data_IF_174253284040
#
_entry.id   IF_174253284040
#
_cell.length_a   1.000
_cell.length_b   1.000
_cell.length_c   1.000
_cell.angle_alpha   90.00
_cell.angle_beta   90.00
_cell.angle_gamma   90.00
#
_symmetry.space_group_name_H-M   'P 1'
#
loop_
_entity.id
_entity.type
_entity.pdbx_description
1 polymer ?
#
# COMPACT_ATOMS: atom_id res chain seq x y z
N UNK A 1 -6.85 -7.20 9.76
CA UNK A 1 -7.16 -5.73 9.45
C UNK A 1 -6.09 -5.89 8.11
N UNK A 2 -5.14 -5.32 8.13
CA UNK A 2 -4.31 -5.06 6.60
C UNK A 2 -4.36 -6.38 5.85
N UNK A 3 -3.84 -7.58 5.91
CA UNK A 3 -4.77 -8.57 4.75
C UNK A 3 -5.78 -8.75 3.79
N UNK A 4 -6.56 -7.87 4.49
CA UNK A 4 -8.40 -7.45 4.05
C UNK A 4 -7.61 -6.53 3.38
N UNK A 5 -6.62 -5.17 4.00
CA UNK A 5 -6.93 -4.06 3.09
C UNK A 5 -5.69 -4.28 1.67
N UNK A 6 -5.23 -5.29 1.71
CA UNK A 6 -3.77 -5.76 0.75
C UNK A 6 -5.05 -6.51 -0.12
N UNK A 7 -5.72 -7.97 0.05
CA UNK A 7 -6.25 -8.19 -0.98
C UNK A 7 -7.64 -7.79 -1.61
N UNK A 8 -8.02 -6.68 -1.15
CA UNK A 8 -8.75 -5.66 -1.51
C UNK A 8 -8.06 -4.85 -2.90
N UNK A 9 -6.77 -4.29 -2.34
CA UNK A 9 -5.82 -3.85 -3.44
C UNK A 9 -5.40 -5.04 -4.51
N UNK A 10 -5.42 -6.35 -4.16
CA UNK A 10 -5.47 -6.94 -5.23
C UNK A 10 -6.33 -7.32 -6.32
N UNK A 11 -7.61 -7.86 -5.55
CA UNK A 11 -8.63 -7.73 -6.35
C UNK A 11 -8.93 -6.56 -7.08
N UNK A 12 -9.00 -5.64 -6.76
CA UNK A 12 -9.42 -4.16 -7.37
C UNK A 12 -8.17 -3.68 -8.86
N UNK A 13 -6.99 -3.77 -8.61
CA UNK A 13 -5.54 -4.02 -9.98
C UNK A 13 -5.85 -5.32 -10.72
N UNK A 14 -6.47 -6.24 -10.23
CA UNK A 14 -6.64 -7.36 -11.48
C UNK A 14 -8.14 -7.24 -12.29
N UNK A 15 -9.25 -6.63 -11.24
CA UNK A 15 -10.14 -6.34 -12.13
C UNK A 15 -9.99 -4.55 -12.76
N UNK A 16 -9.13 -4.15 -12.27
CA UNK A 16 -8.94 -3.07 -13.50
C UNK A 16 -7.52 -3.41 -14.73
N UNK A 17 -7.14 -4.33 -14.70
CA UNK A 17 -6.67 -4.89 -15.66
C UNK A 17 -7.17 -5.55 -16.67
N UNK A 18 -8.95 -5.88 -16.61
CA UNK A 18 -9.84 -6.09 -17.15
C UNK A 18 -10.43 -5.34 -18.02
N UNK A 19 -9.85 -3.91 -17.79
CA UNK A 19 -10.80 -2.63 -18.31
C UNK A 19 -10.68 -2.63 -19.81
N UNK A 20 -9.81 -3.15 -20.70
CA UNK A 20 -9.61 -3.20 -21.68
C UNK A 20 -10.75 -4.01 -23.01
N UNK A 21 -10.95 -4.94 -21.85
CA UNK A 21 -11.58 -6.37 -22.58
C UNK A 21 -12.91 -5.60 -22.63
N UNK A 22 -13.43 -5.11 -21.39
CA UNK A 22 -14.67 -4.73 -21.32
C UNK A 22 -14.95 -3.40 -20.21
N UNK A 23 -14.35 -2.48 -20.69
CA UNK A 23 -14.46 -0.94 -19.84
C UNK A 23 -15.98 -0.73 -18.80
N UNK A 24 -16.98 -0.82 -19.63
CA UNK A 24 -18.00 -0.57 -19.16
C UNK A 24 -18.45 -1.39 -18.17
N UNK A 25 -18.57 -3.16 -18.13
CA UNK A 25 -18.48 -3.84 -17.26
C UNK A 25 -17.95 -3.52 -16.08
N UNK A 26 -16.33 -3.37 -15.82
CA UNK A 26 -15.83 -2.88 -15.16
C UNK A 26 -16.35 -2.02 -14.56
N UNK A 27 -16.34 -0.80 -14.99
CA UNK A 27 -17.76 0.52 -14.11
C UNK A 27 -18.49 0.25 -13.69
N UNK A 28 -19.32 -0.69 -14.02
CA UNK A 28 -20.32 -1.00 -13.17
C UNK A 28 -20.16 -1.98 -12.36
N UNK A 29 -19.44 -3.15 -11.98
CA UNK A 29 -18.93 -3.61 -11.18
C UNK A 29 -17.87 -2.74 -10.08
N UNK A 30 -17.36 -1.73 -10.41
CA UNK A 30 -16.40 -0.83 -9.86
C UNK A 30 -17.92 0.50 -8.68
N UNK A 31 -18.64 0.48 -9.44
CA UNK A 31 -19.87 1.17 -8.60
C UNK A 31 -20.86 0.46 -7.86
N UNK A 32 -21.17 -0.90 -7.96
CA UNK A 32 -21.62 -1.83 -7.27
C UNK A 32 -21.10 -2.19 -5.87
N UNK A 33 -19.33 -2.38 -5.70
CA UNK A 33 -18.54 -2.30 -4.75
C UNK A 33 -18.87 -1.07 -4.32
N UNK A 34 -18.71 0.19 -4.54
CA UNK A 34 -18.68 1.21 -4.11
C UNK A 34 -20.49 1.41 -3.42
N UNK A 35 -21.46 1.14 -3.50
CA UNK A 35 -22.45 0.87 -3.13
C UNK A 35 -22.79 0.10 -2.08
N UNK A 36 -22.50 -1.26 -2.30
CA UNK A 36 -22.40 -2.05 -1.25
C UNK A 36 -20.95 -1.75 -0.02
N UNK A 37 -20.32 -0.81 0.02
CA UNK A 37 -19.22 -0.04 0.67
C UNK A 37 -20.62 0.59 1.53
N UNK A 38 -21.12 1.20 0.72
CA UNK A 38 -21.63 2.60 1.43
C UNK A 38 -22.51 1.72 2.25
N UNK A 39 -23.83 0.97 1.74
CA UNK A 39 -24.65 0.12 2.47
C UNK A 39 -24.02 -0.60 3.62
N UNK A 40 -23.07 -1.42 3.51
CA UNK A 40 -22.21 -1.41 4.63
C UNK A 40 -21.65 -1.13 5.78
N UNK A 41 -21.76 0.82 5.52
CA UNK A 41 -20.96 1.55 6.60
C UNK A 41 -22.25 2.21 7.06
N UNK A 42 -23.57 2.03 6.78
CA UNK A 42 -24.96 2.56 7.52
C UNK A 42 -24.98 1.35 8.71
N UNK A 43 -24.71 0.37 8.47
CA UNK A 43 -25.30 -0.84 9.48
C UNK A 43 -24.05 -1.20 10.75
N UNK A 44 -22.76 -0.10 10.41
CA UNK A 44 -21.77 0.05 11.47
C UNK A 44 -22.54 0.39 12.79
N UNK A 45 -21.85 -0.41 13.86
CA UNK A 45 -22.71 -0.55 15.64
C UNK A 45 -22.28 1.10 15.71
N UNK A 46 -23.09 1.65 16.45
CA UNK A 46 -22.54 2.96 17.20
C UNK A 46 -21.69 2.84 18.33
N UNK A 47 -20.09 3.54 18.52
CA UNK A 47 -19.75 2.94 19.58
C UNK A 47 -19.92 4.08 20.48
N UNK A 48 -19.96 3.76 21.69
CA UNK A 48 -20.26 4.39 22.88
C UNK A 48 -19.05 5.69 23.01
N UNK A 49 -18.93 6.82 22.75
CA UNK A 49 -18.20 7.98 23.00
C UNK A 49 -17.16 7.32 24.47
N UNK A 50 -16.03 7.16 23.85
CA UNK A 50 -14.81 6.72 24.98
C UNK A 50 -14.27 8.28 25.84
N UNK A 51 -14.89 9.18 25.36
CA UNK A 51 -15.01 10.44 26.37
C UNK A 51 -15.52 11.37 25.73
N UNK A 52 -16.53 11.55 26.48
CA UNK A 52 -17.59 12.49 26.01
C UNK A 52 -17.47 13.83 26.29
N UNK A 53 -16.01 14.46 26.76
CA UNK A 53 -16.03 15.83 26.71
C UNK A 53 -14.88 16.65 25.75
N UNK A 54 -14.61 15.11 24.87
CA UNK A 54 -14.05 15.88 23.96
C UNK A 54 -14.18 16.67 23.06
N UNK A 55 -14.58 18.15 23.32
CA UNK A 55 -14.46 19.30 22.51
C UNK A 55 -14.24 18.88 20.99
N UNK A 56 -14.85 18.85 19.62
CA UNK A 56 -14.04 18.91 18.41
C UNK A 56 -13.83 20.19 18.18
N UNK A 57 -12.40 20.87 17.52
CA UNK A 57 -12.02 21.80 17.35
C UNK A 57 -11.95 21.87 15.81
N UNK A 58 -12.61 22.72 15.43
CA UNK A 58 -13.47 23.05 13.86
C UNK A 58 -12.04 23.22 13.07
N UNK A 59 -10.68 23.56 13.57
CA UNK A 59 -9.60 23.78 12.82
C UNK A 59 -8.73 22.69 12.91
N UNK A 60 -9.12 21.58 11.58
CA UNK A 60 -8.28 20.70 11.50
C UNK A 60 -6.66 21.37 11.23
N UNK A 61 -6.38 22.42 10.95
CA UNK A 61 -4.99 22.51 11.11
C UNK A 61 -4.45 22.60 12.78
N UNK A 62 -5.27 23.83 13.46
CA UNK A 62 -4.28 23.53 14.53
C UNK A 62 -4.73 22.54 15.40
N UNK A 63 -5.75 21.48 15.06
CA UNK A 63 -5.76 20.06 15.31
C UNK A 63 -4.60 18.72 15.39
N UNK A 64 -3.83 19.06 13.93
CA UNK A 64 -3.11 18.21 13.16
C UNK A 64 -1.83 18.70 14.06
N UNK A 65 -1.97 19.84 13.99
CA UNK A 65 -0.69 20.42 15.07
C UNK A 65 -0.15 20.00 16.21
N UNK A 66 -1.25 20.31 17.00
CA UNK A 66 -1.49 19.82 18.17
C UNK A 66 -1.49 18.36 18.31
N UNK A 67 -1.90 17.45 17.84
CA UNK A 67 -1.77 16.35 17.21
C UNK A 67 0.17 15.85 17.51
N UNK A 68 -0.02 15.96 16.43
CA UNK A 68 1.99 16.39 16.02
C UNK A 68 3.09 16.23 16.96
N UNK A 69 1.90 17.88 18.16
CA UNK A 69 3.10 18.01 19.09
C UNK A 69 2.98 17.34 20.06
N UNK A 70 1.88 16.59 20.66
CA UNK A 70 1.60 15.70 21.15
C UNK A 70 2.78 14.44 21.25
N UNK A 71 2.04 13.85 19.75
CA UNK A 71 2.77 12.65 20.01
C UNK A 71 4.55 12.77 19.83
N UNK A 72 5.16 13.94 19.51
CA UNK A 72 6.66 14.93 19.29
C UNK A 72 6.95 14.40 20.91
N UNK A 73 5.88 14.70 21.83
CA UNK A 73 7.14 14.73 23.65
C UNK A 73 6.96 13.22 23.73
N UNK A 74 6.51 12.27 23.14
CA UNK A 74 6.67 10.60 23.35
C UNK A 74 7.11 9.99 22.24
N UNK A 75 8.39 10.20 22.08
CA UNK A 75 9.57 9.96 21.79
C UNK A 75 9.60 8.38 20.81
N UNK A 76 9.19 7.31 21.79
CA UNK A 76 8.78 6.35 20.91
C UNK A 76 7.63 6.02 19.95
N UNK A 77 6.54 7.05 20.39
CA UNK A 77 5.43 7.18 19.48
C UNK A 77 5.67 7.92 18.56
N UNK A 78 6.81 8.93 18.56
CA UNK A 78 7.07 9.86 17.21
C UNK A 78 8.38 9.34 16.03
N UNK A 79 8.82 8.13 17.22
CA UNK A 79 9.46 7.13 16.19
C UNK A 79 8.79 6.15 15.61
N UNK A 80 7.89 5.92 15.76
CA UNK A 80 6.79 5.01 15.53
C UNK A 80 6.39 5.33 14.35
N UNK A 81 5.61 6.57 14.41
CA UNK A 81 4.80 6.96 13.60
C UNK A 81 5.81 7.58 12.39
N UNK A 82 7.49 8.13 12.48
CA UNK A 82 8.10 8.24 11.72
C UNK A 82 8.67 7.15 10.57
N UNK A 83 8.53 5.95 11.90
CA UNK A 83 8.84 4.44 10.67
C UNK A 83 7.58 3.77 10.16
N UNK A 84 6.40 4.00 10.28
CA UNK A 84 5.17 3.72 9.72
C UNK A 84 5.06 4.44 8.31
N UNK A 85 5.42 6.37 8.63
CA UNK A 85 5.04 7.10 7.74
C UNK A 85 5.93 6.42 6.35
N UNK A 86 7.37 6.47 6.75
CA UNK A 86 8.54 6.54 5.71
C UNK A 86 8.24 4.61 5.53
N UNK A 87 7.40 3.99 5.62
CA UNK A 87 7.40 2.80 5.12
C UNK A 87 6.32 2.82 3.71
N UNK A 88 5.71 3.33 4.38
CA UNK A 88 4.17 3.61 2.87
C UNK A 88 4.59 4.80 2.07
N UNK A 89 5.76 5.31 2.47
CA UNK A 89 6.34 6.46 1.40
C UNK A 89 6.98 5.69 0.99
N UNK A 90 7.78 4.96 0.76
CA UNK A 90 8.98 3.89 0.02
C UNK A 90 7.53 3.19 -0.33
N UNK A 91 6.69 1.89 0.01
CA UNK A 91 5.56 1.69 -0.47
C UNK A 91 4.79 2.31 -1.52
N UNK A 92 4.42 3.57 -1.65
CA UNK A 92 3.59 4.57 -2.17
C UNK A 92 4.26 5.10 -3.42
N UNK A 93 5.83 5.25 -3.68
CA UNK A 93 7.17 5.37 -4.84
C UNK A 93 6.96 4.83 -5.44
N UNK A 94 7.21 3.05 -4.86
CA UNK A 94 7.44 1.96 -5.12
C UNK A 94 6.13 1.01 -6.68
N UNK A 95 5.19 1.92 -6.11
CA UNK A 95 3.91 1.44 -6.43
C UNK A 95 3.61 2.13 -7.84
N UNK A 96 3.94 3.80 -7.25
CA UNK A 96 3.54 4.95 -8.49
C UNK A 96 4.39 4.31 -9.79
N UNK A 97 5.85 4.05 -9.70
CA UNK A 97 6.88 3.89 -10.70
C UNK A 97 6.67 2.50 -11.30
N UNK A 98 5.72 1.34 -10.80
CA UNK A 98 5.84 0.55 -11.61
C UNK A 98 5.17 0.44 -13.20
N UNK A 99 4.04 1.37 -13.44
CA UNK A 99 3.83 1.41 -14.96
C UNK A 99 4.53 1.99 -15.49
N UNK A 100 5.35 3.10 -15.24
CA UNK A 100 6.48 3.98 -15.94
C UNK A 100 7.48 2.80 -15.91
N UNK A 101 8.13 2.12 -15.29
CA UNK A 101 9.38 0.98 -15.28
C UNK A 101 8.71 -0.18 -16.50
N UNK A 102 7.72 -0.80 -15.98
CA UNK A 102 7.02 -1.85 -17.02
C UNK A 102 7.09 -0.88 -18.59
N UNK A 103 6.51 0.50 -18.72
CA UNK A 103 6.27 0.58 -20.20
C UNK A 103 7.57 1.19 -20.64
N UNK A 104 8.40 2.00 -19.82
CA UNK A 104 9.08 2.79 -20.55
C UNK A 104 10.01 2.78 -20.29
N UNK A 105 10.95 1.83 -19.13
CA UNK A 105 12.38 0.92 -19.19
C UNK A 105 12.48 -0.66 -19.62
N UNK A 106 11.17 -1.55 -19.54
CA UNK A 106 11.26 -2.91 -19.96
C UNK A 106 10.26 -2.80 -21.43
N UNK A 107 9.56 -2.22 -21.74
CA UNK A 107 8.74 -1.89 -23.29
C UNK A 107 7.79 -3.10 -23.32
N UNK A 108 7.20 -3.31 -21.82
CA UNK A 108 6.06 -4.28 -21.65
C UNK A 108 5.13 -3.61 -21.49
N UNK A 109 3.61 -4.66 -21.74
CA UNK A 109 2.19 -3.96 -21.51
C UNK A 109 1.89 -3.88 -20.33
N UNK A 110 0.50 -3.25 -20.16
CA UNK A 110 0.10 -3.39 -19.27
C UNK A 110 -0.33 -4.51 -18.00
N UNK A 111 -0.60 -5.48 -18.70
CA UNK A 111 -0.31 -6.60 -17.79
C UNK A 111 0.46 -6.69 -16.95
N UNK A 112 1.60 -6.75 -17.35
CA UNK A 112 2.99 -6.78 -16.85
C UNK A 112 2.70 -6.16 -15.59
N UNK A 113 2.80 -4.79 -15.72
CA UNK A 113 2.34 -3.65 -14.67
C UNK A 113 1.80 -4.25 -13.82
N UNK A 114 0.27 -4.57 -14.07
CA UNK A 114 -0.38 -5.87 -12.86
C UNK A 114 -0.08 -6.84 -12.45
N UNK A 115 0.84 -7.71 -12.97
CA UNK A 115 1.45 -8.56 -12.29
C UNK A 115 2.51 -8.14 -11.57
N UNK A 116 3.25 -7.00 -11.71
CA UNK A 116 4.10 -6.66 -10.64
C UNK A 116 3.55 -6.11 -9.04
N UNK A 117 2.31 -5.40 -9.22
CA UNK A 117 1.33 -4.90 -8.70
C UNK A 117 0.95 -5.94 -7.46
N UNK A 118 0.60 -7.41 -8.41
CA UNK A 118 -0.41 -8.41 -7.81
C UNK A 118 0.39 -8.77 -7.21
N UNK A 119 2.07 -9.18 -7.62
CA UNK A 119 3.18 -9.91 -6.53
C UNK A 119 3.61 -9.29 -5.73
N UNK A 120 3.18 -7.42 -5.27
CA UNK A 120 3.92 -6.47 -4.82
C UNK A 120 2.31 -6.61 -3.34
N UNK A 121 1.14 -6.67 -3.61
CA UNK A 121 -0.15 -7.26 -2.99
C UNK A 121 0.73 -8.53 -2.30
N UNK A 122 0.61 -9.57 -2.92
CA UNK A 122 0.69 -10.92 -2.69
C UNK A 122 1.63 -10.87 -1.23
N UNK A 123 3.31 -10.53 -1.92
CA UNK A 123 4.23 -10.05 -1.01
C UNK A 123 4.01 -9.49 0.73
N UNK A 124 3.31 -8.56 0.51
CA UNK A 124 2.64 -7.65 1.60
C UNK A 124 1.77 -8.41 2.45
N UNK A 125 0.78 -8.80 1.99
CA UNK A 125 -0.40 -9.91 2.36
C UNK A 125 0.60 -11.45 3.25
N UNK A 126 1.16 -11.68 2.40
CA UNK A 126 2.31 -13.13 3.12
C UNK A 126 3.18 -12.65 4.07
N UNK A 127 4.01 -11.43 3.71
CA UNK A 127 4.42 -10.97 5.04
C UNK A 127 3.82 -10.83 6.48
N UNK A 128 2.83 -9.91 6.24
CA UNK A 128 2.23 -9.66 7.20
C UNK A 128 1.18 -10.65 7.83
N UNK A 129 1.20 -11.66 7.41
CA UNK A 129 0.52 -13.16 7.97
C UNK A 129 2.12 -13.92 8.64
N UNK A 130 3.06 -13.53 8.04
CA UNK A 130 4.53 -14.20 8.88
C UNK A 130 4.67 -13.86 10.28
N UNK A 131 4.94 -12.38 9.64
CA UNK A 131 5.35 -11.54 10.71
C UNK A 131 4.21 -11.74 12.34
N UNK A 132 2.55 -11.69 12.15
CA UNK A 132 2.32 -12.18 12.99
C UNK A 132 2.02 -12.99 13.56
N UNK A 133 2.72 -14.52 13.06
CA UNK A 133 3.04 -15.61 13.09
C UNK A 133 4.63 -15.41 14.37
N UNK A 134 5.65 -14.74 13.58
CA UNK A 134 6.91 -14.99 14.02
C UNK A 134 6.89 -14.27 15.43
N UNK A 135 6.04 -12.94 15.80
CA UNK A 135 6.32 -11.92 16.82
C UNK A 135 4.83 -12.14 17.72
N UNK A 136 3.80 -13.62 17.31
CA UNK A 136 3.28 -14.12 18.54
C UNK A 136 2.52 -13.35 18.89
N UNK A 137 1.76 -12.00 18.48
CA UNK A 137 1.21 -11.07 19.43
C UNK A 137 2.08 -9.83 20.07
N UNK A 138 3.68 -10.61 20.23
CA UNK A 138 4.34 -9.51 20.60
C UNK A 138 5.15 -8.05 19.82
N UNK A 139 4.87 -6.78 20.06
CA UNK A 139 4.41 -5.28 19.87
C UNK A 139 6.87 -5.60 19.62
N UNK A 140 7.17 -5.56 19.10
CA UNK A 140 8.75 -5.66 18.82
C UNK A 140 9.50 -4.83 17.66
N UNK A 141 10.46 -4.39 17.88
CA UNK A 141 10.96 -3.20 17.20
C UNK A 141 12.32 -4.02 16.24
N UNK A 142 12.72 -5.15 16.93
CA UNK A 142 13.90 -6.21 17.33
C UNK A 142 14.30 -6.41 15.77
N UNK A 143 13.39 -6.50 14.56
CA UNK A 143 13.52 -7.06 13.62
C UNK A 143 12.81 -5.83 12.24
N UNK A 144 12.70 -4.86 12.90
CA UNK A 144 12.71 -3.56 11.95
C UNK A 144 13.96 -3.05 10.80
N UNK A 145 14.66 -3.41 11.54
CA UNK A 145 16.14 -3.04 10.67
C UNK A 145 16.85 -4.19 10.03
N UNK A 146 16.04 -5.48 9.89
CA UNK A 146 16.29 -6.65 8.82
C UNK A 146 15.60 -6.84 7.95
N UNK A 147 14.28 -6.40 8.41
CA UNK A 147 12.88 -5.65 6.87
C UNK A 147 13.57 -4.65 6.23
N UNK A 148 13.75 -3.60 6.89
CA UNK A 148 14.32 -2.45 6.14
C UNK A 148 16.18 -3.06 5.47
N UNK A 149 16.93 -3.35 5.90
CA UNK A 149 17.52 -4.42 4.82
C UNK A 149 17.27 -5.21 3.69
N UNK A 150 16.16 -5.64 3.74
CA UNK A 150 15.59 -6.43 2.91
C UNK A 150 15.17 -5.43 1.92
N UNK A 151 14.13 -4.64 1.93
CA UNK A 151 13.90 -3.96 1.37
C UNK A 151 14.94 -2.88 0.43
N UNK A 152 16.06 -2.49 0.83
CA UNK A 152 16.79 -2.18 0.03
C UNK A 152 17.79 -2.98 -0.56
N UNK A 153 17.92 -4.35 -0.37
CA UNK A 153 18.52 -5.13 -1.04
C UNK A 153 18.21 -5.55 -2.16
N UNK A 154 16.44 -6.09 -2.29
CA UNK A 154 15.95 -6.06 -3.38
C UNK A 154 15.62 -5.51 -3.98
N UNK A 155 15.86 -4.35 -3.36
CA UNK A 155 15.11 -2.66 -4.73
C UNK A 155 16.49 -2.23 -5.32
N UNK A 156 17.79 -2.39 -4.78
CA UNK A 156 18.52 -2.64 -5.57
C UNK A 156 18.91 -3.48 -6.54
N UNK A 157 18.55 -5.05 -6.03
CA UNK A 157 18.70 -6.27 -7.31
C UNK A 157 17.50 -5.90 -8.21
N UNK A 158 16.52 -5.08 -8.09
CA UNK A 158 15.39 -4.58 -8.82
C UNK A 158 16.27 -3.67 -10.47
N UNK A 159 16.82 -2.54 -9.61
CA UNK A 159 17.48 -2.07 -10.43
C UNK A 159 18.63 -2.43 -11.20
N UNK A 160 19.65 -3.10 -11.09
CA UNK A 160 20.15 -3.94 -11.67
C UNK A 160 19.62 -5.33 -12.82
N UNK A 161 18.34 -5.92 -12.09
CA UNK A 161 17.76 -6.63 -13.08
C UNK A 161 16.70 -6.00 -13.89
N UNK A 162 16.49 -4.84 -14.02
CA UNK A 162 15.90 -3.61 -14.48
C UNK A 162 16.56 -3.09 -16.04
N UNK A 163 17.90 -2.78 -15.58
CA UNK A 163 18.56 -2.44 -16.18
C UNK A 163 19.76 -3.28 -17.41
N UNK A 164 19.43 -4.61 -17.17
CA UNK A 164 19.92 -5.62 -17.56
C UNK A 164 18.74 -6.10 -18.16
N UNK A 165 17.78 -6.16 -18.33
CA UNK A 165 16.46 -6.28 -19.47
C UNK A 165 16.32 -5.21 -20.24
N UNK A 166 16.74 -4.04 -19.63
CA UNK A 166 16.40 -2.81 -20.84
C UNK A 166 17.59 -3.20 -21.94
N UNK A 167 18.41 -3.55 -21.41
CA UNK A 167 19.94 -3.49 -22.38
C UNK A 167 19.07 -5.00 -23.66
N UNK A 168 18.82 -5.66 -22.86
CA UNK A 168 18.49 -7.06 -23.75
C UNK A 168 17.08 -6.70 -24.93
N UNK A 169 16.37 -5.67 -24.35
CA UNK A 169 15.62 -5.21 -25.67
C UNK A 169 15.84 -4.08 -26.67
N UNK A 170 16.04 -4.71 -27.33
CA UNK A 170 16.15 -4.28 -28.80
C UNK A 170 14.73 -3.93 -29.41
N UNK A 171 14.09 -2.19 -29.48
CA UNK A 171 13.00 -2.65 -29.51
C UNK A 171 13.07 -2.76 -31.26
N UNK A 172 12.67 -3.49 -31.72
CA UNK A 172 12.38 -3.83 -33.43
C UNK A 172 11.73 -2.66 -33.88
N UNK A 173 12.59 -1.97 -34.82
CA UNK A 173 12.29 -1.00 -34.94
C UNK A 173 10.92 -0.96 -36.36
N UNK A 174 9.74 -1.08 -35.97
CA UNK A 174 8.58 -0.69 -36.47
C UNK A 174 8.41 0.76 -37.10
#
# INVERSE_FOLDING_TARGET
FEAGTFLSILFGTMLGGFYNFNGSLIIILAMIIAIFGFVASLFMPKSNNANPEIQINPNIVQETISMVKYASSKNQVYLAILGVSWFWFIGAAIMAQIPSLTRDTLGADENVANLFLATFSIGVGVGSFWCNKIFANNITSKYVFLAAMGISFFGIDLYFASKIASINYEPEQL
#
